data_IF_062051860684
#
_entry.id   IF_062051860684
#
_cell.length_a   1.000
_cell.length_b   1.000
_cell.length_c   1.000
_cell.angle_alpha   90.00
_cell.angle_beta   90.00
_cell.angle_gamma   90.00
#
_symmetry.space_group_name_H-M   'P 1'
#
loop_
_entity.id
_entity.type
_entity.pdbx_description
1 polymer ?
#
# COMPACT_ATOMS: atom_id res chain seq x y z
N UNK A 1 20.54 9.22 -36.63
CA UNK A 1 19.25 9.44 -34.98
C UNK A 1 20.11 8.79 -33.99
N UNK A 2 20.60 7.24 -34.32
CA UNK A 2 20.92 6.90 -33.60
C UNK A 2 21.91 7.31 -32.71
N UNK A 3 23.09 8.46 -33.09
CA UNK A 3 24.45 8.74 -32.68
C UNK A 3 23.88 10.26 -31.59
N UNK A 4 22.40 10.82 -31.69
CA UNK A 4 22.25 11.53 -30.66
C UNK A 4 21.55 10.72 -29.44
N UNK A 5 20.67 9.56 -29.73
CA UNK A 5 19.80 8.96 -28.90
C UNK A 5 21.33 8.25 -27.91
N UNK A 6 22.26 8.00 -28.24
CA UNK A 6 23.48 7.68 -27.36
C UNK A 6 23.99 8.70 -26.82
N UNK A 7 23.89 9.80 -26.76
CA UNK A 7 24.73 11.06 -26.00
C UNK A 7 24.01 11.17 -25.11
N UNK A 8 22.15 11.43 -25.46
CA UNK A 8 21.12 11.42 -24.64
C UNK A 8 20.89 10.22 -23.62
N UNK A 9 21.48 9.28 -23.76
CA UNK A 9 21.59 8.03 -22.81
C UNK A 9 23.45 8.42 -22.01
N UNK A 10 23.82 8.42 -22.62
CA UNK A 10 25.39 8.78 -21.58
C UNK A 10 25.06 10.13 -20.87
N UNK A 11 24.82 10.91 -21.36
CA UNK A 11 23.83 12.28 -20.41
C UNK A 11 23.71 11.88 -18.85
N UNK A 12 22.08 11.10 -19.64
CA UNK A 12 21.54 10.84 -18.33
C UNK A 12 21.92 9.92 -17.12
N UNK A 13 22.88 8.48 -17.90
CA UNK A 13 23.84 8.18 -16.82
C UNK A 13 24.51 8.61 -15.90
N UNK A 14 25.48 9.85 -16.80
CA UNK A 14 25.64 10.59 -15.51
C UNK A 14 25.63 11.46 -14.57
N UNK A 15 23.77 12.04 -15.02
CA UNK A 15 23.47 12.52 -13.87
C UNK A 15 22.77 11.97 -12.88
N UNK A 16 22.63 10.33 -13.13
CA UNK A 16 22.15 10.00 -12.04
C UNK A 16 23.47 9.24 -11.26
N UNK A 17 24.52 9.41 -11.59
CA UNK A 17 26.05 8.83 -10.85
C UNK A 17 26.35 9.53 -9.83
N UNK A 18 25.53 11.06 -9.75
CA UNK A 18 26.22 11.65 -8.88
C UNK A 18 25.22 12.76 -7.87
N UNK A 19 24.45 11.51 -7.65
CA UNK A 19 23.43 11.98 -6.22
C UNK A 19 24.78 11.62 -5.17
N UNK A 20 24.72 12.58 -4.08
CA UNK A 20 25.40 12.15 -2.87
C UNK A 20 24.70 11.67 -2.24
N UNK A 21 24.62 9.84 -2.27
CA UNK A 21 24.46 9.59 -0.91
C UNK A 21 24.81 9.82 0.21
N UNK A 22 23.82 11.25 0.67
CA UNK A 22 24.02 11.84 1.90
C UNK A 22 24.28 10.69 3.28
N UNK A 23 25.31 9.91 3.58
CA UNK A 23 25.52 9.02 4.40
C UNK A 23 25.55 10.34 6.07
N UNK A 24 23.43 10.02 6.21
CA UNK A 24 22.67 10.96 7.45
C UNK A 24 23.56 10.48 8.62
N UNK A 25 24.53 11.01 8.86
CA UNK A 25 25.61 10.92 10.27
C UNK A 25 25.08 10.57 11.22
N UNK A 26 24.33 9.64 11.30
CA UNK A 26 24.26 9.05 12.86
C UNK A 26 24.64 9.46 13.65
N UNK A 27 25.77 10.38 13.95
CA UNK A 27 26.79 10.65 15.02
C UNK A 27 26.10 11.74 16.21
N UNK A 28 26.39 10.82 17.46
CA UNK A 28 25.78 11.38 18.41
C UNK A 28 27.11 13.15 18.65
N UNK A 29 26.16 13.99 18.36
CA UNK A 29 26.65 15.34 18.63
C UNK A 29 26.29 15.67 20.16
N UNK A 30 27.22 16.57 20.97
CA UNK A 30 26.98 17.07 22.00
C UNK A 30 26.69 18.26 21.61
N UNK A 31 25.52 18.52 22.07
CA UNK A 31 24.84 19.94 22.30
C UNK A 31 24.07 20.38 23.65
N UNK A 32 22.84 21.46 23.61
CA UNK A 32 22.36 22.15 24.74
C UNK A 32 20.96 21.73 24.66
N UNK A 33 20.00 21.29 25.48
CA UNK A 33 19.27 21.60 25.68
C UNK A 33 18.29 22.57 26.26
N UNK A 34 17.15 23.73 26.25
CA UNK A 34 16.50 24.30 27.37
C UNK A 34 15.76 23.64 28.03
N UNK A 35 16.23 23.07 29.20
CA UNK A 35 14.94 22.85 30.23
C UNK A 35 14.97 23.37 31.34
N UNK A 36 13.38 23.37 31.88
CA UNK A 36 13.59 24.30 32.97
C UNK A 36 14.12 26.18 32.87
N UNK A 37 14.02 26.80 31.92
CA UNK A 37 14.64 27.74 31.58
C UNK A 37 16.34 28.32 31.85
N UNK A 38 17.07 26.89 32.04
CA UNK A 38 18.31 26.68 31.31
C UNK A 38 18.86 25.67 30.73
N UNK A 39 20.19 26.26 30.19
CA UNK A 39 20.48 25.33 28.95
C UNK A 39 21.31 24.08 29.80
N UNK A 40 21.09 22.78 29.51
CA UNK A 40 21.68 21.49 29.98
C UNK A 40 22.01 21.06 28.66
N UNK A 41 23.52 20.09 29.27
CA UNK A 41 24.17 19.35 28.40
C UNK A 41 23.04 18.84 27.83
N UNK A 42 23.38 18.12 26.55
CA UNK A 42 22.42 17.21 26.06
C UNK A 42 23.31 16.40 24.70
N UNK A 43 22.88 14.88 24.48
CA UNK A 43 23.51 14.35 23.62
C UNK A 43 22.14 14.43 22.42
N UNK A 44 22.49 14.57 21.54
CA UNK A 44 21.66 14.49 20.14
C UNK A 44 22.10 13.79 19.07
N UNK A 45 20.73 13.25 17.88
CA UNK A 45 20.90 12.24 17.33
C UNK A 45 19.73 12.47 15.77
N UNK A 46 20.54 12.55 15.17
CA UNK A 46 19.51 12.45 14.15
C UNK A 46 18.87 11.51 13.19
N UNK A 47 17.65 11.19 13.45
CA UNK A 47 17.38 9.81 12.89
C UNK A 47 16.16 10.07 11.49
N UNK A 48 16.31 8.78 10.92
CA UNK A 48 15.01 9.05 9.62
C UNK A 48 13.64 8.24 10.49
N UNK A 49 13.05 8.87 10.29
CA UNK A 49 11.45 9.05 10.44
C UNK A 49 10.75 10.33 10.98
N UNK A 50 9.42 9.92 11.17
CA UNK A 50 8.22 11.09 12.12
C UNK A 50 8.83 11.19 13.83
N UNK A 51 8.51 12.61 14.13
CA UNK A 51 9.27 12.91 15.14
C UNK A 51 8.33 11.47 16.50
N UNK A 52 7.09 11.48 16.24
CA UNK A 52 6.28 10.82 17.08
C UNK A 52 7.19 9.71 16.85
N UNK A 53 7.11 8.99 15.53
CA UNK A 53 7.62 7.40 15.62
C UNK A 53 9.30 7.31 16.43
N UNK A 54 9.99 8.26 16.14
CA UNK A 54 11.07 8.34 16.86
C UNK A 54 10.48 8.36 18.12
N UNK A 55 10.05 8.97 19.15
CA UNK A 55 9.89 8.94 20.26
C UNK A 55 9.09 7.66 20.75
N UNK A 56 7.90 6.85 20.00
CA UNK A 56 7.55 6.13 20.38
C UNK A 56 8.51 4.77 20.62
N UNK A 57 9.36 4.82 19.49
CA UNK A 57 10.10 3.60 19.13
C UNK A 57 11.44 3.87 20.22
N UNK A 58 11.84 5.18 20.13
CA UNK A 58 13.06 5.02 21.72
C UNK A 58 12.52 5.15 23.26
N UNK A 59 10.97 4.79 23.59
CA UNK A 59 10.51 4.45 24.73
C UNK A 59 10.19 3.00 24.57
N UNK A 60 9.79 2.23 23.79
CA UNK A 60 9.80 1.04 23.58
C UNK A 60 11.39 0.23 23.13
N UNK A 61 12.08 1.06 22.76
CA UNK A 61 13.56 0.70 22.87
C UNK A 61 14.71 0.66 24.21
N UNK A 62 14.09 1.63 25.23
CA UNK A 62 14.33 1.84 26.43
C UNK A 62 14.06 0.88 27.08
N UNK A 63 12.81 0.72 27.18
CA UNK A 63 12.05 -0.42 27.95
C UNK A 63 12.52 -2.08 27.67
N UNK A 64 12.54 -2.04 26.67
CA UNK A 64 13.19 -3.28 26.05
C UNK A 64 14.80 -4.12 26.40
N UNK A 65 15.41 -2.83 26.12
CA UNK A 65 16.86 -3.27 26.40
C UNK A 65 17.47 -2.81 27.85
N UNK A 66 17.11 -2.05 28.60
CA UNK A 66 17.46 -0.44 29.50
C UNK A 66 16.53 -1.29 30.87
N UNK A 67 15.33 -1.66 30.36
CA UNK A 67 14.13 -1.74 31.42
C UNK A 67 13.65 -0.29 31.98
N UNK A 68 13.95 0.53 31.60
CA UNK A 68 13.55 1.91 31.90
C UNK A 68 12.56 2.45 30.96
N UNK A 69 11.27 2.78 31.74
CA UNK A 69 10.10 3.56 31.19
C UNK A 69 9.87 4.86 31.81
N UNK A 70 10.08 5.55 30.23
CA UNK A 70 9.75 6.50 30.11
C UNK A 70 8.12 7.25 30.39
N UNK A 71 7.86 8.15 31.74
CA UNK A 71 6.85 9.09 31.60
C UNK A 71 6.63 9.84 31.32
N UNK A 72 5.36 10.28 30.66
CA UNK A 72 5.39 11.63 29.79
C UNK A 72 5.14 11.77 28.10
N UNK A 73 4.02 12.92 28.00
CA UNK A 73 3.81 12.32 26.57
C UNK A 73 3.02 11.51 25.95
N UNK A 74 2.05 12.12 25.27
CA UNK A 74 0.75 10.83 25.26
C UNK A 74 1.32 10.27 24.15
N UNK A 75 1.12 8.78 24.52
CA UNK A 75 0.82 7.65 24.12
C UNK A 75 -0.18 7.02 24.72
N UNK A 76 -1.38 7.23 23.80
CA UNK A 76 -2.77 7.06 24.37
C UNK A 76 -3.27 7.71 25.37
N UNK A 77 -4.40 8.74 25.34
CA UNK A 77 -5.26 8.89 26.26
C UNK A 77 -5.35 9.64 27.50
N UNK A 78 -3.57 9.91 28.05
CA UNK A 78 -4.03 10.53 29.21
C UNK A 78 -2.73 11.72 29.39
N UNK A 79 -3.61 12.99 28.69
CA UNK A 79 -3.06 14.25 29.53
C UNK A 79 -1.87 14.75 29.31
N UNK A 80 -1.13 14.69 28.22
CA UNK A 80 0.68 14.86 27.97
C UNK A 80 0.65 15.64 26.62
N UNK A 81 1.22 17.04 26.41
CA UNK A 81 1.40 17.21 25.54
C UNK A 81 2.24 16.82 24.34
N UNK A 82 2.09 16.63 23.14
CA UNK A 82 3.21 16.02 22.51
C UNK A 82 4.65 16.75 22.36
N UNK A 83 4.84 18.00 22.81
CA UNK A 83 6.13 18.74 23.59
C UNK A 83 6.57 18.48 24.75
N UNK A 84 5.80 17.76 25.45
CA UNK A 84 6.54 17.55 26.68
C UNK A 84 7.92 16.60 26.77
N UNK A 85 8.80 17.13 26.97
CA UNK A 85 9.95 16.06 27.79
C UNK A 85 9.30 14.31 28.19
N UNK A 86 9.78 13.66 26.94
CA UNK A 86 9.99 12.32 28.26
C UNK A 86 10.73 12.18 29.53
N UNK A 87 10.32 11.80 30.82
CA UNK A 87 10.72 11.22 31.45
C UNK A 87 10.58 10.32 32.75
N UNK A 88 12.03 9.84 32.56
CA UNK A 88 12.40 8.28 33.65
C UNK A 88 13.04 8.43 34.92
N UNK A 89 12.05 8.83 36.04
CA UNK A 89 12.45 9.39 37.45
C UNK A 89 12.91 8.37 38.20
N UNK A 90 14.04 8.71 39.31
CA UNK A 90 14.58 7.38 40.02
C UNK A 90 14.92 5.89 38.90
N UNK A 91 15.54 6.37 37.93
CA UNK A 91 15.36 4.56 37.47
C UNK A 91 16.90 4.02 37.68
N UNK A 92 17.00 2.77 38.10
CA UNK A 92 18.00 2.31 38.50
C UNK A 92 18.48 1.79 37.20
N UNK A 93 19.85 2.64 36.51
CA UNK A 93 20.41 2.45 35.05
C UNK A 93 21.99 2.10 35.79
N UNK A 94 22.07 0.60 36.04
CA UNK A 94 23.36 0.36 36.35
C UNK A 94 24.90 0.76 35.14
N UNK A 95 24.11 0.81 33.90
CA UNK A 95 24.67 0.88 32.76
C UNK A 95 25.31 2.31 32.81
N UNK A 96 24.58 3.70 33.03
CA UNK A 96 24.99 4.54 32.94
C UNK A 96 25.75 5.22 34.59
N UNK A 97 24.96 4.82 35.55
CA UNK A 97 25.40 4.97 36.98
C UNK A 97 25.13 3.93 38.19
N UNK A 98 26.12 3.88 39.26
CA UNK A 98 25.85 2.99 40.35
C UNK A 98 24.78 3.75 41.06
N UNK A 99 23.88 5.06 41.02
CA UNK A 99 22.98 5.64 41.58
C UNK A 99 21.49 5.37 41.37
N UNK A 100 20.47 5.94 41.67
CA UNK A 100 19.13 6.05 40.34
C UNK A 100 20.07 7.72 39.93
N UNK A 101 18.99 7.57 38.65
CA UNK A 101 19.44 8.56 37.93
C UNK A 101 17.99 9.13 37.33
N UNK A 102 17.37 10.64 36.71
CA UNK A 102 16.71 10.89 36.11
C UNK A 102 17.04 10.80 34.52
N UNK A 103 16.13 10.66 33.52
CA UNK A 103 16.67 10.57 31.93
C UNK A 103 15.65 11.35 31.68
N UNK A 104 15.90 12.48 30.61
CA UNK A 104 15.28 13.16 30.13
C UNK A 104 14.94 12.91 28.14
N UNK A 105 14.62 12.94 27.73
CA UNK A 105 14.55 13.04 26.00
C UNK A 105 13.16 13.98 25.44
N UNK A 106 13.48 14.64 24.85
CA UNK A 106 13.04 15.51 23.79
C UNK A 106 13.02 14.78 22.13
N UNK A 107 11.96 15.07 21.40
CA UNK A 107 12.12 15.12 20.25
C UNK A 107 11.81 16.40 19.46
N UNK A 108 12.43 16.60 18.73
CA UNK A 108 12.24 17.69 17.71
C UNK A 108 11.73 17.60 15.51
N UNK A 109 11.27 17.69 15.24
CA UNK A 109 11.65 17.08 13.73
C UNK A 109 11.96 18.72 13.02
N UNK A 110 13.03 18.39 12.64
CA UNK A 110 13.59 19.27 11.49
C UNK A 110 12.87 19.51 9.90
N UNK A 111 12.48 18.04 9.57
CA UNK A 111 11.81 18.06 8.47
C UNK A 111 11.15 16.71 8.73
N UNK A 112 9.83 16.39 7.79
CA UNK A 112 8.62 15.58 7.84
C UNK A 112 9.53 14.21 8.30
N UNK A 113 10.80 14.31 7.11
CA UNK A 113 11.28 12.82 7.46
C UNK A 113 12.00 12.52 8.36
N UNK A 114 13.08 13.53 8.82
CA UNK A 114 13.78 13.40 9.79
C UNK A 114 13.70 14.37 11.10
N UNK A 115 14.04 13.29 12.40
CA UNK A 115 13.42 13.84 13.72
C UNK A 115 14.85 13.79 14.17
N UNK A 116 15.41 14.59 15.42
CA UNK A 116 16.21 14.84 16.37
C UNK A 116 15.61 14.28 17.40
N UNK A 117 16.30 13.73 18.09
CA UNK A 117 16.38 13.20 19.53
C UNK A 117 17.23 13.48 20.37
N UNK A 118 16.80 14.38 21.52
CA UNK A 118 18.09 15.04 22.67
C UNK A 118 17.81 13.89 23.80
N UNK A 119 18.50 13.47 24.35
CA UNK A 119 18.85 12.78 25.46
C UNK A 119 19.95 13.70 26.44
N UNK A 120 19.33 13.36 27.59
CA UNK A 120 19.65 14.06 28.87
C UNK A 120 19.71 13.44 30.22
N UNK A 121 20.39 13.60 30.61
CA UNK A 121 20.34 13.03 32.49
C UNK A 121 21.20 13.81 33.84
N UNK A 122 20.26 13.08 34.47
CA UNK A 122 20.70 14.21 35.99
C UNK A 122 20.75 12.99 36.94
N UNK A 123 21.46 13.33 38.29
CA UNK A 123 20.84 12.38 39.83
C UNK A 123 19.97 12.97 40.12
N UNK A 124 19.64 14.12 40.08
CA UNK A 124 18.40 14.48 40.85
C UNK A 124 18.06 15.90 39.22
N UNK A 125 16.82 16.69 40.56
CA UNK A 125 16.28 17.67 39.69
C UNK A 125 17.41 18.97 39.88
N UNK A 126 18.71 19.10 40.29
CA UNK A 126 19.51 20.04 40.47
C UNK A 126 21.15 19.64 39.84
N UNK A 127 21.35 18.00 39.65
CA UNK A 127 23.11 17.98 39.05
C UNK A 127 22.37 17.11 37.78
N UNK A 128 22.63 17.49 36.85
CA UNK A 128 22.49 17.54 35.50
C UNK A 128 23.69 16.49 35.11
N UNK A 129 23.89 15.74 34.12
CA UNK A 129 25.07 15.15 33.43
C UNK A 129 25.64 16.18 32.65
N UNK A 130 26.96 16.24 32.49
CA UNK A 130 27.73 17.24 32.30
C UNK A 130 28.79 16.68 31.75
N UNK A 131 29.59 17.31 30.16
CA UNK A 131 30.64 16.42 29.85
C UNK A 131 31.97 16.52 31.00
N UNK A 132 32.41 17.96 31.68
CA UNK A 132 33.41 18.15 32.20
C UNK A 132 32.98 17.74 33.89
N UNK A 133 31.86 17.63 34.54
CA UNK A 133 31.58 17.32 36.27
C UNK A 133 31.26 15.69 36.31
N UNK A 134 30.98 15.68 35.03
CA UNK A 134 30.23 13.72 35.03
C UNK A 134 30.53 13.27 33.88
N UNK A 135 31.79 13.00 33.50
CA UNK A 135 32.39 12.67 31.71
C UNK A 135 32.24 11.02 32.20
N UNK A 136 31.87 10.44 33.27
CA UNK A 136 31.60 9.00 32.89
C UNK A 136 30.18 8.61 32.37
N UNK A 137 29.39 9.13 33.13
CA UNK A 137 27.86 9.34 33.20
C UNK A 137 27.39 10.13 31.94
N UNK A 138 27.94 10.77 31.77
CA UNK A 138 27.33 11.29 30.25
C UNK A 138 28.57 10.79 28.69
N UNK A 139 29.09 10.16 29.06
CA UNK A 139 29.74 9.35 27.71
C UNK A 139 29.01 7.37 27.96
N UNK A 140 28.30 7.63 29.20
CA UNK A 140 27.24 6.14 28.94
C UNK A 140 26.47 6.35 28.29
N UNK A 141 25.71 7.84 28.82
CA UNK A 141 24.49 8.00 27.77
C UNK A 141 24.69 8.32 26.45
N UNK A 142 25.65 8.95 26.11
CA UNK A 142 26.15 8.69 24.67
C UNK A 142 26.37 7.22 23.75
N UNK A 143 26.81 6.39 24.20
CA UNK A 143 26.89 4.91 24.23
C UNK A 143 25.68 4.59 24.13
N UNK A 144 24.49 4.90 25.01
CA UNK A 144 22.84 4.23 24.90
C UNK A 144 22.36 5.38 23.79
N UNK A 145 22.74 6.43 23.12
CA UNK A 145 21.97 7.46 22.32
C UNK A 145 22.70 6.87 20.82
N UNK A 146 24.13 6.16 21.07
CA UNK A 146 24.68 5.85 19.31
C UNK A 146 24.14 4.72 19.30
N UNK A 147 23.54 3.46 20.11
CA UNK A 147 23.11 2.43 20.44
C UNK A 147 21.33 1.95 19.58
N UNK A 148 21.03 3.61 20.57
CA UNK A 148 19.81 3.71 20.33
C UNK A 148 19.92 3.86 18.03
N UNK A 149 20.61 4.93 18.08
CA UNK A 149 20.40 5.04 16.65
C UNK A 149 20.82 4.45 15.63
N UNK A 150 21.99 3.20 15.88
CA UNK A 150 22.02 2.21 14.62
C UNK A 150 20.70 1.15 14.96
N UNK A 151 20.17 0.95 16.04
CA UNK A 151 19.08 0.25 16.16
C UNK A 151 17.73 0.95 15.92
N UNK A 152 17.48 2.17 15.69
CA UNK A 152 16.28 3.38 15.04
C UNK A 152 16.20 2.91 13.64
N UNK A 153 17.78 3.18 12.97
CA UNK A 153 18.08 2.48 11.71
C UNK A 153 17.57 1.72 11.01
N UNK A 154 17.81 0.44 11.78
CA UNK A 154 17.75 -0.95 11.53
C UNK A 154 15.99 -0.77 11.38
N UNK A 155 15.27 -0.14 12.56
CA UNK A 155 13.76 -0.55 12.35
C UNK A 155 13.28 -0.06 11.15
N UNK A 156 14.17 1.47 10.89
CA UNK A 156 13.07 2.23 9.85
C UNK A 156 12.99 1.36 8.54
N UNK A 157 14.23 0.71 8.43
CA UNK A 157 14.67 0.07 7.13
C UNK A 157 13.80 -1.46 7.38
N UNK A 158 13.60 -2.48 8.15
CA UNK A 158 12.67 -3.41 8.31
C UNK A 158 11.07 -2.88 7.99
N UNK A 159 10.61 -1.62 8.85
CA UNK A 159 9.26 -1.35 8.06
C UNK A 159 9.25 -0.71 6.77
N UNK A 160 9.87 -0.29 6.07
CA UNK A 160 10.16 -0.45 4.82
C UNK A 160 10.16 -1.22 3.85
N UNK A 161 10.83 -2.19 4.84
CA UNK A 161 11.11 -3.89 3.88
C UNK A 161 9.70 -4.32 3.58
N UNK A 162 9.08 -4.18 4.84
CA UNK A 162 7.98 -5.21 5.08
C UNK A 162 6.72 -3.98 4.72
N UNK A 163 6.60 -2.96 4.81
CA UNK A 163 5.65 -2.06 3.51
C UNK A 163 5.53 -2.61 1.83
N UNK A 164 6.56 -2.92 1.62
CA UNK A 164 7.60 -2.81 0.09
C UNK A 164 6.71 -4.39 0.25
N UNK A 165 7.28 -5.43 0.84
CA UNK A 165 6.64 -6.47 0.76
C UNK A 165 5.12 -6.65 0.47
N UNK A 166 4.53 -5.93 1.53
CA UNK A 166 2.84 -6.14 1.73
C UNK A 166 2.34 -5.43 0.28
N UNK A 167 2.91 -4.14 -0.84
CA UNK A 167 2.60 -3.80 -1.77
C UNK A 167 2.51 -4.41 -2.85
N UNK A 168 3.42 -5.01 -3.02
CA UNK A 168 4.08 -6.69 -4.26
C UNK A 168 2.84 -7.32 -3.64
N UNK A 169 2.63 -7.52 -2.50
CA UNK A 169 1.81 -8.77 -2.00
C UNK A 169 0.34 -8.59 -2.43
N UNK A 170 0.00 -7.05 -2.50
CA UNK A 170 -1.54 -6.74 -3.56
C UNK A 170 -1.31 -6.62 -4.45
N UNK A 171 -0.36 -5.80 -5.27
CA UNK A 171 -0.13 -6.18 -6.76
C UNK A 171 -0.26 -7.55 -7.39
N UNK A 172 0.26 -8.62 -6.87
CA UNK A 172 0.05 -10.18 -7.33
C UNK A 172 -1.00 -10.28 -6.82
N UNK A 173 -2.00 -9.92 -6.27
CA UNK A 173 -3.31 -10.74 -5.83
C UNK A 173 -4.22 -9.82 -6.96
N UNK A 174 -4.18 -8.19 -6.95
CA UNK A 174 -5.10 -7.94 -7.89
C UNK A 174 -4.45 -8.42 -9.62
N UNK A 175 -3.31 -8.46 -9.94
CA UNK A 175 -3.06 -8.96 -11.06
C UNK A 175 -3.70 -11.23 -11.36
N UNK A 176 -4.07 -11.57 -10.36
CA UNK A 176 -4.35 -13.15 -10.21
C UNK A 176 -5.34 -12.52 -10.80
N UNK A 177 -6.64 -11.33 -9.68
CA UNK A 177 -7.94 -11.21 -10.33
C UNK A 177 -8.28 -11.03 -11.82
N UNK A 178 -7.18 -10.20 -11.94
CA UNK A 178 -7.15 -9.66 -13.20
C UNK A 178 -7.33 -10.65 -14.57
N UNK A 179 -6.04 -11.37 -13.84
CA UNK A 179 -6.10 -12.82 -15.29
C UNK A 179 -7.19 -13.84 -14.97
N UNK A 180 -7.97 -14.10 -13.71
CA UNK A 180 -9.30 -14.72 -14.36
C UNK A 180 -10.20 -13.95 -14.50
N UNK A 181 -10.39 -12.79 -14.24
CA UNK A 181 -11.60 -11.43 -14.94
C UNK A 181 -11.62 -12.08 -16.50
N UNK A 182 -9.91 -11.64 -17.17
CA UNK A 182 -9.88 -11.80 -18.39
C UNK A 182 -9.85 -13.34 -19.10
N UNK A 183 -9.18 -14.26 -18.09
CA UNK A 183 -9.55 -15.98 -18.57
C UNK A 183 -11.40 -15.72 -18.93
N UNK A 184 -11.81 -15.49 -17.92
CA UNK A 184 -13.74 -15.67 -17.84
C UNK A 184 -14.20 -14.42 -18.93
N UNK A 185 -13.74 -13.34 -19.10
CA UNK A 185 -14.39 -12.84 -20.40
C UNK A 185 -14.27 -13.30 -21.81
N UNK A 186 -12.70 -13.90 -21.62
CA UNK A 186 -12.40 -14.71 -23.04
C UNK A 186 -13.24 -15.83 -23.28
N UNK A 187 -13.68 -17.01 -22.08
CA UNK A 187 -14.17 -17.92 -22.76
C UNK A 187 -16.20 -17.18 -22.79
N UNK A 188 -16.15 -16.62 -22.07
CA UNK A 188 -17.58 -15.68 -22.85
C UNK A 188 -17.92 -15.34 -23.83
N UNK A 189 -16.92 -14.72 -24.20
CA UNK A 189 -17.05 -14.26 -25.77
C UNK A 189 -17.10 -15.48 -27.26
N UNK A 190 -15.89 -16.12 -26.41
CA UNK A 190 -15.62 -17.61 -27.31
C UNK A 190 -17.22 -18.36 -27.50
N UNK A 191 -18.03 -18.02 -26.02
CA UNK A 191 -19.15 -19.11 -26.18
C UNK A 191 -20.43 -18.23 -26.90
N UNK A 192 -20.33 -17.06 -26.66
CA UNK A 192 -21.15 -16.18 -27.76
C UNK A 192 -21.26 -16.30 -28.88
N UNK A 193 -19.55 -16.12 -28.89
CA UNK A 193 -19.73 -16.23 -30.71
C UNK A 193 -20.06 -17.51 -31.51
N UNK A 194 -19.74 -18.99 -30.62
CA UNK A 194 -20.52 -20.11 -31.48
C UNK A 194 -21.60 -19.99 -31.09
N UNK A 195 -22.39 -19.38 -29.73
CA UNK A 195 -24.17 -19.46 -30.12
C UNK A 195 -24.16 -18.21 -31.34
N UNK A 196 -23.72 -17.04 -31.86
CA UNK A 196 -23.99 -16.95 -32.85
C UNK A 196 -24.19 -17.51 -34.11
N UNK A 197 -23.37 -17.98 -34.15
CA UNK A 197 -22.88 -19.27 -35.67
C UNK A 197 -23.67 -19.97 -35.33
N UNK A 198 -24.73 -20.42 -34.15
CA UNK A 198 -25.54 -21.05 -34.30
C UNK A 198 -26.80 -20.86 -34.69
N UNK A 199 -26.98 -19.82 -34.36
CA UNK A 199 -28.22 -19.02 -34.17
C UNK A 199 -28.22 -18.56 -36.04
N UNK A 200 -27.28 -18.07 -36.52
CA UNK A 200 -26.99 -17.59 -38.28
C UNK A 200 -27.58 -19.04 -38.68
N UNK A 201 -26.66 -20.66 -38.56
CA UNK A 201 -27.31 -21.42 -39.29
C UNK A 201 -28.78 -21.37 -39.24
N UNK A 202 -29.29 -21.49 -38.34
CA UNK A 202 -30.57 -21.84 -37.60
C UNK A 202 -31.70 -20.79 -38.59
N UNK A 203 -31.23 -19.43 -38.58
CA UNK A 203 -32.18 -18.54 -39.26
C UNK A 203 -31.98 -18.85 -40.88
N UNK A 204 -31.06 -19.42 -41.33
CA UNK A 204 -30.64 -19.42 -42.36
C UNK A 204 -31.75 -20.73 -42.76
N UNK A 205 -31.77 -22.13 -42.37
CA UNK A 205 -32.96 -23.24 -42.50
C UNK A 205 -34.14 -22.57 -42.42
N UNK A 206 -34.46 -21.70 -41.44
CA UNK A 206 -35.86 -21.03 -41.03
C UNK A 206 -36.28 -20.35 -42.10
N UNK A 207 -35.10 -19.69 -42.92
CA UNK A 207 -35.49 -18.94 -44.26
C UNK A 207 -36.09 -20.01 -45.37
N UNK A 208 -35.26 -21.33 -45.42
CA UNK A 208 -35.49 -22.02 -46.61
C UNK A 208 -36.64 -22.56 -45.75
N UNK A 209 -36.68 -23.31 -44.87
CA UNK A 209 -38.73 -24.22 -44.74
C UNK A 209 -39.48 -22.58 -45.25
N UNK A 210 -39.69 -21.76 -45.00
CA UNK A 210 -40.55 -20.89 -45.35
C UNK A 210 -40.32 -20.71 -46.20
N UNK A 211 -39.54 -20.84 -47.32
CA UNK A 211 -39.49 -20.08 -48.50
C UNK A 211 -40.82 -21.76 -49.18
N UNK A 212 -40.00 -23.33 -48.95
CA UNK A 212 -40.24 -24.17 -49.09
C UNK A 212 -42.48 -24.28 -48.65
N UNK A 213 -42.62 -23.56 -47.65
CA UNK A 213 -43.77 -23.92 -46.93
C UNK A 213 -44.50 -22.92 -47.73
N UNK A 214 -43.85 -21.64 -48.15
CA UNK A 214 -45.08 -20.64 -48.82
C UNK A 214 -45.11 -21.35 -50.38
N UNK A 215 -43.72 -22.39 -50.80
CA UNK A 215 -44.32 -22.68 -52.61
C UNK A 215 -45.38 -24.04 -52.22
N UNK A 216 -45.45 -24.42 -50.88
CA UNK A 216 -46.62 -25.60 -51.05
C UNK A 216 -47.58 -25.13 -50.53
N UNK A 217 -47.71 -24.30 -50.31
CA UNK A 217 -49.22 -23.95 -49.58
C UNK A 217 -49.71 -22.89 -51.69
N UNK A 218 -48.73 -22.84 -51.65
CA UNK A 218 -49.41 -22.24 -53.37
C UNK A 218 -50.14 -23.17 -54.13
N UNK A 219 -49.16 -24.14 -54.19
CA UNK A 219 -49.58 -25.39 -55.45
C UNK A 219 -50.57 -26.46 -54.16
N UNK A 220 -50.79 -26.20 -52.87
CA UNK A 220 -52.05 -26.58 -52.31
C UNK A 220 -53.44 -26.09 -53.01
N UNK A 221 -53.06 -24.58 -52.20
CA UNK A 221 -53.94 -23.41 -53.20
C UNK A 221 -54.40 -23.69 -54.51
N UNK A 222 -53.69 -23.87 -55.58
CA UNK A 222 -53.94 -24.13 -56.87
C UNK A 222 -54.83 -25.81 -57.30
N UNK A 223 -53.97 -26.59 -56.30
CA UNK A 223 -54.82 -27.93 -56.11
C UNK A 223 -56.36 -28.09 -56.11
N UNK A 224 -56.35 -27.37 -55.00
CA UNK A 224 -57.64 -27.19 -54.11
C UNK A 224 -58.69 -26.41 -54.85
N UNK A 225 -58.33 -25.47 -55.59
CA UNK A 225 -58.98 -24.43 -56.35
C UNK A 225 -59.69 -25.54 -57.45
N UNK A 226 -58.38 -26.52 -58.45
CA UNK A 226 -59.28 -27.88 -59.27
C UNK A 226 -59.84 -28.74 -59.32
N UNK A 227 -60.01 -28.93 -58.11
CA UNK A 227 -60.91 -30.17 -57.23
C UNK A 227 -61.83 -29.00 -56.98
N UNK A 228 -61.82 -28.66 -56.16
CA UNK A 228 -63.37 -27.64 -56.34
C UNK A 228 -64.48 -27.35 -57.48
N UNK A 229 -63.29 -26.85 -58.84
CA UNK A 229 -64.26 -26.78 -59.45
C UNK A 229 -64.67 -28.24 -60.22
N UNK A 230 -63.70 -29.02 -60.36
CA UNK A 230 -64.12 -30.29 -60.65
C UNK A 230 -65.46 -30.60 -60.06
N UNK A 231 -65.63 -30.63 -58.90
CA UNK A 231 -66.39 -30.73 -58.13
C UNK A 231 -68.05 -29.88 -58.17
N UNK A 232 -67.81 -28.88 -58.46
CA UNK A 232 -69.11 -28.35 -59.06
C UNK A 232 -69.19 -28.73 -60.54
N UNK A 233 -68.44 -29.11 -61.38
CA UNK A 233 -68.67 -29.67 -62.95
C UNK A 233 -69.80 -31.13 -62.12
N UNK A 234 -69.10 -31.52 -61.37
CA UNK A 234 -70.07 -32.92 -60.91
C UNK A 234 -71.31 -32.95 -60.50
N UNK A 235 -71.56 -31.66 -59.84
CA UNK A 235 -73.07 -31.03 -58.73
C UNK A 235 -73.79 -30.96 -60.23
N UNK A 236 -73.47 -30.06 -60.99
CA UNK A 236 -74.41 -29.62 -62.13
C UNK A 236 -74.30 -30.60 -62.89
N UNK A 237 -73.81 -31.77 -63.27
CA UNK A 237 -73.93 -33.03 -63.97
C UNK A 237 -75.41 -33.78 -63.20
N UNK A 238 -75.14 -33.76 -61.70
CA UNK A 238 -76.39 -34.51 -61.25
C UNK A 238 -77.21 -34.01 -61.50
N UNK A 239 -77.20 -32.37 -60.68
CA UNK A 239 -78.88 -31.65 -60.86
C UNK A 239 -79.55 -31.90 -61.83
N UNK A 240 -78.75 -31.92 -63.30
CA UNK A 240 -79.32 -31.68 -64.61
C UNK A 240 -79.81 -33.01 -65.08
N UNK A 241 -79.25 -34.10 -64.30
CA UNK A 241 -79.65 -35.97 -64.53
C UNK A 241 -81.10 -35.49 -63.64
N UNK A 242 -81.14 -35.00 -62.39
CA UNK A 242 -82.22 -35.36 -61.60
C UNK A 242 -84.09 -34.00 -61.79
N UNK A 243 -83.69 -33.46 -62.73
CA UNK A 243 -84.60 -32.68 -63.65
C UNK A 243 -85.54 -33.20 -64.63
N UNK A 244 -85.32 -34.44 -64.92
CA UNK A 244 -85.71 -35.39 -66.15
C UNK A 244 -86.44 -36.24 -65.45
#
# INVERSE_FOLDING_TARGET
>A
MFQRYCLLLSCLATLLATAPAGAQTYDVRNSTVSYDRRERAALKVQVEGSASWVRDYFQTWMKDNYAIKFKGGGVLGVGGSKTDPLKAKQTPASTISGKLVDLYATTVAPSDSVAELAVFGAFDNSSFFDPDRTPTEFNALRTITQSFANAARLQAYRERVAEAEDLVKKADKEKDKLEKSANSARSNTASNLSKIESLIKQNADNRLQVSQDSSALVLNAAARAAAFKRLQQRQARLSGLERK
#
